data_IF_062366304056
#
_entry.id   IF_062366304056
#
_cell.length_a   1.000
_cell.length_b   1.000
_cell.length_c   1.000
_cell.angle_alpha   90.00
_cell.angle_beta   90.00
_cell.angle_gamma   90.00
#
_symmetry.space_group_name_H-M   'P 1'
#
loop_
_entity.id
_entity.type
_entity.pdbx_description
1 polymer ?
#
# COMPACT_ATOMS: atom_id res chain seq x y z
N UNK A 1 22.08 35.35 33.82
CA UNK A 1 22.42 33.95 33.09
C UNK A 1 21.26 33.52 33.63
N UNK A 2 19.87 33.09 32.98
CA UNK A 2 18.58 32.13 33.36
C UNK A 2 18.56 31.81 32.31
N UNK A 3 18.80 29.96 32.54
CA UNK A 3 17.75 29.37 31.54
C UNK A 3 18.01 28.19 32.60
N UNK A 4 16.54 27.67 32.62
CA UNK A 4 16.20 26.54 32.95
C UNK A 4 14.43 26.12 32.49
N UNK A 5 13.88 25.08 32.59
CA UNK A 5 12.59 24.50 31.59
C UNK A 5 12.33 25.32 30.51
N UNK A 6 12.17 24.60 29.40
CA UNK A 6 10.61 24.23 29.00
C UNK A 6 11.26 23.14 28.07
N UNK A 7 10.68 21.77 28.60
CA UNK A 7 10.41 20.37 27.69
C UNK A 7 9.04 19.67 28.22
N UNK A 8 7.82 20.15 27.28
CA UNK A 8 6.79 19.22 27.49
C UNK A 8 5.96 19.81 26.89
N UNK A 9 5.31 19.04 25.64
CA UNK A 9 4.09 19.83 24.42
C UNK A 9 4.06 18.84 23.27
N UNK A 10 5.18 17.85 23.06
CA UNK A 10 4.87 17.29 21.62
C UNK A 10 4.45 16.08 21.37
N UNK A 11 4.71 15.61 23.08
CA UNK A 11 4.24 13.87 22.93
C UNK A 11 2.64 13.66 23.07
N UNK A 12 1.82 14.35 23.26
CA UNK A 12 0.27 13.84 23.51
C UNK A 12 0.09 14.20 22.08
N UNK A 13 -0.01 14.79 21.68
CA UNK A 13 -1.00 15.29 19.67
C UNK A 13 -0.54 13.84 18.79
N UNK A 14 1.08 13.45 19.16
CA UNK A 14 1.32 11.72 18.30
C UNK A 14 0.35 11.03 18.70
N UNK A 15 0.32 10.59 19.94
CA UNK A 15 -0.21 9.35 20.71
C UNK A 15 -2.33 9.08 20.16
N UNK A 16 -2.48 10.72 20.42
CA UNK A 16 -4.29 10.81 19.65
C UNK A 16 -3.93 10.37 18.21
N UNK A 17 -3.16 10.62 17.15
CA UNK A 17 -3.27 10.30 15.97
C UNK A 17 -2.92 8.65 15.97
N UNK A 18 -2.05 8.77 16.49
CA UNK A 18 -1.28 7.22 15.94
C UNK A 18 -2.87 6.43 17.02
N UNK A 19 -3.50 6.83 18.19
CA UNK A 19 -4.82 5.72 18.56
C UNK A 19 -5.79 6.17 17.37
N UNK A 20 -6.08 6.99 16.90
CA UNK A 20 -7.50 7.51 15.49
C UNK A 20 -6.85 6.17 14.37
N UNK A 21 -5.63 6.20 13.60
CA UNK A 21 -5.23 5.78 12.87
C UNK A 21 -5.24 3.61 13.25
N UNK A 22 -4.93 3.69 14.25
CA UNK A 22 -5.02 2.51 14.70
C UNK A 22 -6.90 1.90 15.21
N UNK A 23 -7.00 2.37 15.59
CA UNK A 23 -8.81 2.05 15.35
C UNK A 23 -9.63 2.34 14.72
N UNK A 24 -9.25 3.22 13.15
CA UNK A 24 -9.69 3.01 12.26
C UNK A 24 -9.18 1.80 11.10
N UNK A 25 -7.77 1.07 11.33
CA UNK A 25 -7.70 0.11 11.00
C UNK A 25 -8.68 -1.24 11.80
N UNK A 26 -9.09 -1.16 12.74
CA UNK A 26 -9.89 -2.55 13.78
C UNK A 26 -11.43 -2.64 12.02
N UNK A 27 -11.92 -1.30 11.92
CA UNK A 27 -13.09 -0.59 11.08
C UNK A 27 -12.78 -1.47 9.64
N UNK A 28 -11.47 -1.52 9.05
CA UNK A 28 -11.26 -2.24 7.94
C UNK A 28 -11.14 -3.17 7.49
N UNK A 29 -12.13 -3.50 6.72
CA UNK A 29 -11.81 -4.91 5.91
C UNK A 29 -11.01 -5.43 5.40
N UNK A 30 -9.44 -6.53 6.03
CA UNK A 30 -8.50 -6.95 5.51
C UNK A 30 -8.75 -7.31 4.03
N UNK A 31 -9.46 -7.58 3.66
CA UNK A 31 -9.65 -8.36 2.52
C UNK A 31 -9.90 -6.97 0.78
N UNK A 32 -11.11 -6.37 1.62
CA UNK A 32 -11.62 -5.51 0.24
C UNK A 32 -11.21 -3.89 0.73
N UNK A 33 -10.15 -3.49 1.60
CA UNK A 33 -9.57 -2.30 2.11
C UNK A 33 -10.98 -1.28 2.45
N UNK A 34 -11.93 -2.01 2.47
CA UNK A 34 -12.87 -0.89 2.51
C UNK A 34 -13.96 -1.10 3.99
N UNK A 35 -14.83 -0.17 4.89
CA UNK A 35 -15.52 -0.05 5.91
C UNK A 35 -16.13 -1.89 5.89
N UNK A 36 -15.84 -2.74 7.06
CA UNK A 36 -16.63 -3.79 7.10
C UNK A 36 -18.01 -3.96 7.10
N UNK A 37 -18.43 -4.90 6.24
CA UNK A 37 -19.84 -4.43 5.92
C UNK A 37 -20.75 -5.97 6.33
N UNK A 38 -21.20 -6.44 6.80
CA UNK A 38 -22.15 -7.45 8.05
C UNK A 38 -20.47 -8.02 8.63
N UNK A 39 -19.86 -7.65 9.53
CA UNK A 39 -18.68 -8.30 10.14
C UNK A 39 -18.82 -9.73 10.68
N UNK A 40 -18.34 -10.69 10.06
CA UNK A 40 -17.98 -12.10 10.23
C UNK A 40 -16.26 -12.26 11.07
N UNK A 41 -16.46 -12.90 12.11
CA UNK A 41 -15.44 -13.55 12.74
C UNK A 41 -15.10 -15.13 12.65
N UNK A 42 -13.64 -14.93 12.15
CA UNK A 42 -13.34 -16.68 12.04
C UNK A 42 -12.68 -17.26 13.05
N UNK A 43 -12.84 -18.63 13.54
CA UNK A 43 -11.75 -19.59 14.48
C UNK A 43 -11.05 -18.91 15.44
N UNK A 44 -9.97 -18.11 14.18
CA UNK A 44 -8.42 -17.40 14.85
C UNK A 44 -9.06 -16.49 15.22
N UNK A 45 -10.27 -15.74 15.11
CA UNK A 45 -10.36 -14.26 15.81
C UNK A 45 -10.09 -13.08 14.74
N UNK A 46 -9.96 -13.42 13.97
CA UNK A 46 -10.20 -12.12 12.61
C UNK A 46 -11.09 -11.95 12.42
N UNK A 47 -11.46 -10.70 12.03
CA UNK A 47 -12.87 -10.04 11.33
C UNK A 47 -12.86 -9.42 10.02
N UNK A 48 -14.07 -10.02 9.48
CA UNK A 48 -13.69 -9.87 7.60
C UNK A 48 -15.33 -9.18 7.26
N UNK A 49 -15.69 -8.55 6.24
CA UNK A 49 -16.79 -8.58 5.81
C UNK A 49 -17.19 -9.50 5.46
N UNK A 50 -18.64 -10.26 5.58
CA UNK A 50 -18.93 -11.58 5.02
C UNK A 50 -18.72 -12.31 3.53
N UNK A 51 -19.24 -10.80 2.85
CA UNK A 51 -19.16 -11.37 1.09
C UNK A 51 -17.28 -11.55 1.00
N UNK A 52 -16.58 -10.80 1.55
CA UNK A 52 -15.34 -11.13 0.71
C UNK A 52 -14.66 -12.42 1.63
N UNK A 53 -14.96 -12.70 2.56
CA UNK A 53 -14.53 -13.92 3.37
C UNK A 53 -15.16 -15.22 2.66
N UNK A 54 -16.19 -15.04 2.25
CA UNK A 54 -16.85 -16.18 1.33
C UNK A 54 -16.30 -16.46 0.23
N UNK A 55 -16.07 -15.44 -0.23
CA UNK A 55 -15.63 -15.58 -1.88
C UNK A 55 -14.03 -15.90 -1.40
N UNK A 56 -13.48 -15.56 -0.54
CA UNK A 56 -11.54 -15.93 -0.63
C UNK A 56 -12.43 -17.52 -0.01
N UNK A 57 -13.17 -17.92 1.18
CA UNK A 57 -12.51 -19.33 1.31
C UNK A 57 -13.77 -20.07 0.73
N UNK A 58 -13.93 -19.62 -0.78
CA UNK A 58 -14.75 -20.51 -1.65
C UNK A 58 -13.38 -20.64 -2.47
N UNK A 59 -12.14 -20.33 -2.68
CA UNK A 59 -10.83 -20.70 -3.44
C UNK A 59 -9.90 -21.04 -2.31
N UNK A 60 -9.99 -20.74 -1.01
CA UNK A 60 -8.98 -21.11 -0.30
C UNK A 60 -9.72 -21.24 1.21
N UNK A 61 -9.70 -22.25 1.95
CA UNK A 61 -9.27 -22.40 2.96
C UNK A 61 -8.85 -22.24 4.81
N UNK A 62 -8.94 -21.24 4.15
CA UNK A 62 -7.66 -20.51 5.30
C UNK A 62 -7.98 -19.11 5.70
N UNK A 63 -7.22 -18.81 6.72
CA UNK A 63 -7.62 -17.16 7.07
C UNK A 63 -7.09 -16.48 5.91
N UNK A 64 -7.44 -14.91 5.97
CA UNK A 64 -6.69 -14.53 5.36
C UNK A 64 -5.16 -13.80 5.82
N UNK A 65 -5.51 -13.60 7.24
CA UNK A 65 -4.03 -12.86 7.73
C UNK A 65 -3.25 -13.83 8.68
N UNK A 66 -3.72 -14.91 9.18
CA UNK A 66 -2.95 -15.69 9.53
C UNK A 66 -3.29 -17.25 9.30
N UNK A 67 -3.70 -17.62 8.42
CA UNK A 67 -3.62 -18.21 7.30
C UNK A 67 -3.82 -20.48 8.00
N UNK A 68 -4.09 -19.96 9.45
CA UNK A 68 -4.81 -20.91 9.76
C UNK A 68 -6.12 -21.26 9.02
N UNK A 69 -6.29 -22.74 8.72
CA UNK A 69 -7.31 -23.57 7.75
C UNK A 69 -8.79 -23.02 8.91
N UNK A 70 -9.99 -22.72 8.02
CA UNK A 70 -11.36 -22.39 8.40
C UNK A 70 -12.07 -22.73 7.35
N UNK A 71 -13.27 -23.04 7.87
CA UNK A 71 -13.98 -23.43 6.59
C UNK A 71 -15.60 -22.18 6.56
N UNK A 72 -16.30 -22.59 5.64
CA UNK A 72 -17.10 -21.34 5.34
C UNK A 72 -18.68 -21.36 6.64
N UNK A 73 -18.35 -22.73 6.65
CA UNK A 73 -19.66 -23.32 8.20
C UNK A 73 -18.97 -22.76 9.85
N UNK A 74 -17.46 -22.20 9.60
CA UNK A 74 -17.22 -21.74 11.04
C UNK A 74 -16.85 -20.25 11.21
N UNK A 75 -17.70 -19.55 9.96
CA UNK A 75 -17.50 -17.82 10.44
C UNK A 75 -18.90 -17.86 11.18
N UNK A 76 -18.91 -16.90 12.47
CA UNK A 76 -19.60 -16.70 13.44
C UNK A 76 -20.00 -14.61 13.22
N UNK A 77 -20.62 -14.60 12.78
CA UNK A 77 -21.05 -13.14 13.05
C UNK A 77 -20.89 -12.19 14.45
N UNK A 78 -20.29 -11.38 13.79
CA UNK A 78 -19.60 -10.15 14.84
C UNK A 78 -20.53 -8.85 14.93
N UNK A 79 -21.38 -8.98 16.40
CA UNK A 79 -22.41 -8.44 16.30
C UNK A 79 -21.65 -6.98 17.25
N UNK A 80 -20.69 -7.25 18.08
CA UNK A 80 -20.14 -6.18 18.67
C UNK A 80 -19.81 -5.19 17.72
N UNK A 81 -18.77 -5.96 16.14
CA UNK A 81 -18.25 -4.84 15.68
C UNK A 81 -19.31 -4.20 14.98
N UNK A 82 -20.24 -4.96 14.15
CA UNK A 82 -21.10 -4.21 13.59
C UNK A 82 -22.17 -2.84 14.56
N UNK A 83 -22.36 -3.21 15.42
CA UNK A 83 -22.81 -1.89 16.46
C UNK A 83 -21.84 -0.88 16.53
N UNK A 84 -20.42 -1.11 16.44
CA UNK A 84 -19.49 -0.28 16.39
C UNK A 84 -19.44 0.81 15.51
N UNK A 85 -19.64 0.27 14.32
CA UNK A 85 -19.49 0.48 12.99
C UNK A 85 -20.68 1.29 12.71
N UNK A 86 -22.13 0.65 13.06
CA UNK A 86 -23.31 1.71 12.94
C UNK A 86 -23.58 2.94 13.72
N UNK A 87 -23.42 2.89 14.89
CA UNK A 87 -22.42 4.01 15.35
C UNK A 87 -21.63 5.16 15.07
N UNK A 88 -20.87 4.70 14.57
CA UNK A 88 -19.91 5.38 14.00
C UNK A 88 -20.13 6.61 12.93
N UNK A 89 -20.83 5.59 12.10
CA UNK A 89 -21.68 5.93 10.74
C UNK A 89 -22.96 6.50 10.93
N UNK A 90 -23.24 6.77 12.30
CA UNK A 90 -24.65 7.87 12.70
C UNK A 90 -24.02 9.15 13.38
N UNK A 91 -22.85 8.78 13.86
CA UNK A 91 -21.82 10.36 14.21
C UNK A 91 -21.45 10.99 13.27
N UNK A 92 -20.91 10.20 12.01
CA UNK A 92 -20.27 11.27 11.09
C UNK A 92 -21.39 11.67 10.07
N UNK A 93 -22.73 10.74 9.95
CA UNK A 93 -23.94 11.69 9.43
C UNK A 93 -24.42 12.80 10.16
N UNK A 94 -24.36 12.92 11.39
CA UNK A 94 -24.75 13.62 12.08
C UNK A 94 -23.91 15.06 12.17
N UNK A 95 -22.46 15.25 12.24
CA UNK A 95 -21.41 15.97 11.43
C UNK A 95 -21.73 16.58 10.21
N UNK A 96 -22.13 15.86 9.45
CA UNK A 96 -22.26 16.01 8.25
C UNK A 96 -23.58 17.05 7.54
N UNK A 97 -24.58 16.67 8.61
CA UNK A 97 -25.77 17.74 8.53
C UNK A 97 -25.86 18.65 9.14
N UNK A 98 -24.86 18.74 10.20
CA UNK A 98 -24.69 20.24 11.36
C UNK A 98 -23.73 21.06 10.03
N UNK A 99 -23.02 20.53 9.25
CA UNK A 99 -22.22 21.20 8.80
C UNK A 99 -22.70 21.74 7.19
N UNK A 100 -23.51 20.86 6.61
CA UNK A 100 -24.47 20.91 5.40
C UNK A 100 -25.72 22.25 6.25
N UNK A 101 -25.97 22.38 7.58
CA UNK A 101 -27.14 23.20 7.81
C UNK A 101 -26.36 24.99 8.10
N UNK A 102 -25.19 24.72 8.59
CA UNK A 102 -24.47 25.64 8.23
C UNK A 102 -23.92 26.75 7.24
N UNK A 103 -23.40 25.71 6.11
CA UNK A 103 -23.16 26.05 4.64
C UNK A 103 -24.46 26.63 4.09
N UNK A 104 -25.82 25.93 4.53
CA UNK A 104 -26.92 26.38 3.79
C UNK A 104 -27.52 27.91 4.53
N UNK A 105 -26.90 28.24 5.56
CA UNK A 105 -27.91 29.71 6.19
C UNK A 105 -26.44 30.55 5.55
N UNK A 106 -25.69 30.39 5.19
CA UNK A 106 -24.75 31.22 4.13
C UNK A 106 -25.27 31.69 2.59
N UNK A 107 -25.98 31.35 2.22
CA UNK A 107 -26.19 31.32 0.76
C UNK A 107 -28.53 31.88 0.37
N UNK A 108 -28.56 32.30 1.73
CA UNK A 108 -30.25 32.98 1.97
C UNK A 108 -29.59 34.46 2.68
N UNK A 109 -28.70 34.80 2.07
CA UNK A 109 -28.64 36.81 2.59
C UNK A 109 -28.56 37.50 0.77
N UNK A 110 -29.65 37.23 0.07
CA UNK A 110 -29.72 38.08 -0.75
C UNK A 110 -30.68 37.67 -2.01
N UNK A 111 -32.31 37.87 -1.44
CA UNK A 111 -32.91 38.96 -2.15
C UNK A 111 -33.88 40.08 -1.32
N UNK A 112 -33.78 41.60 -1.93
CA UNK A 112 -34.59 42.53 -1.29
C UNK A 112 -35.74 42.14 -2.13
N UNK A 113 -37.11 41.89 -1.13
CA UNK A 113 -38.54 42.28 -1.69
C UNK A 113 -39.44 41.91 -0.31
N UNK A 114 -40.49 43.30 0.12
CA UNK A 114 -41.36 42.79 0.84
C UNK A 114 -42.63 41.66 0.76
N UNK A 115 -43.01 41.67 1.36
CA UNK A 115 -44.27 40.63 1.73
C UNK A 115 -43.89 39.05 1.96
N UNK A 116 -44.01 38.05 3.31
CA UNK A 116 -45.91 38.25 3.71
C UNK A 116 -45.53 38.06 5.12
N UNK A 117 -45.16 39.08 5.81
CA UNK A 117 -45.98 38.85 7.46
C UNK A 117 -47.18 38.60 7.53
N UNK A 118 -48.07 37.63 8.04
CA UNK A 118 -49.19 37.46 8.07
C UNK A 118 -48.98 36.07 8.77
N UNK A 119 -49.48 36.01 10.35
CA UNK A 119 -50.05 34.74 11.49
C UNK A 119 -49.05 34.00 11.35
N UNK A 120 -48.72 34.32 13.04
CA UNK A 120 -49.09 33.61 13.58
C UNK A 120 -48.91 34.09 15.43
N UNK A 121 -49.54 34.87 16.23
CA UNK A 121 -49.55 34.90 17.59
C UNK A 121 -49.67 33.59 18.19
N UNK A 122 -48.98 33.72 19.03
CA UNK A 122 -48.98 32.97 20.17
C UNK A 122 -48.26 33.21 21.33
N UNK A 123 -48.58 33.80 22.48
CA UNK A 123 -48.85 34.71 23.43
C UNK A 123 -47.48 34.21 24.46
N UNK A 124 -46.44 35.67 25.35
CA UNK A 124 -47.07 35.62 26.64
C UNK A 124 -45.76 35.18 27.54
N UNK A 125 -44.87 36.15 27.53
CA UNK A 125 -44.18 36.23 28.98
C UNK A 125 -44.33 35.08 29.89
N UNK A 126 -42.41 34.63 29.40
CA UNK A 126 -41.66 34.55 31.01
C UNK A 126 -40.16 33.96 29.97
N UNK A 127 -39.23 34.96 30.54
CA UNK A 127 -37.70 34.32 30.36
C UNK A 127 -36.58 35.29 30.36
N UNK A 128 -36.93 36.63 30.64
CA UNK A 128 -36.10 37.97 30.16
C UNK A 128 -34.88 37.95 31.32
N UNK A 129 -34.57 36.61 32.62
CA UNK A 129 -33.88 36.36 33.15
C UNK A 129 -32.43 35.34 32.43
N UNK A 130 -33.28 34.25 31.59
CA UNK A 130 -32.43 33.11 31.89
C UNK A 130 -31.74 33.50 30.25
N UNK A 131 -32.69 34.67 29.28
CA UNK A 131 -31.51 34.74 28.10
C UNK A 131 -30.56 34.87 27.98
N UNK A 132 -30.24 36.41 29.62
CA UNK A 132 -29.22 37.20 29.46
C UNK A 132 -28.03 36.38 30.43
N UNK A 133 -28.48 35.31 31.09
CA UNK A 133 -27.38 34.25 31.16
C UNK A 133 -26.66 33.23 30.00
N UNK A 134 -27.96 32.82 29.40
CA UNK A 134 -27.34 32.20 28.33
C UNK A 134 -26.40 32.80 26.62
N UNK A 135 -26.99 34.70 27.05
CA UNK A 135 -26.31 35.17 26.03
C UNK A 135 -24.59 35.75 26.22
N UNK A 136 -24.64 35.72 27.86
CA UNK A 136 -23.33 35.95 28.48
C UNK A 136 -22.49 34.66 28.39
N UNK A 137 -23.08 33.53 28.72
CA UNK A 137 -22.18 32.13 28.21
C UNK A 137 -21.88 31.85 27.23
N UNK A 138 -22.96 32.37 25.67
CA UNK A 138 -22.43 31.97 24.62
C UNK A 138 -21.66 33.03 24.24
N UNK A 139 -21.36 34.49 24.49
CA UNK A 139 -20.62 35.30 24.27
C UNK A 139 -18.95 35.11 24.88
N UNK A 140 -19.14 34.55 25.98
CA UNK A 140 -17.74 33.80 26.69
C UNK A 140 -17.73 32.37 25.91
N UNK A 141 -18.47 31.70 25.43
CA UNK A 141 -17.69 30.22 24.85
C UNK A 141 -17.71 30.65 22.97
N UNK A 142 -17.94 31.47 22.61
CA UNK A 142 -17.47 32.08 21.32
C UNK A 142 -15.77 32.77 21.53
N UNK A 143 -15.88 33.78 22.37
CA UNK A 143 -14.32 34.30 22.97
C UNK A 143 -13.51 33.17 23.00
N UNK A 144 -13.99 32.35 24.08
CA UNK A 144 -12.62 30.64 23.98
C UNK A 144 -12.78 30.34 22.77
N UNK A 145 -13.89 29.92 22.23
CA UNK A 145 -13.69 29.41 20.59
C UNK A 145 -12.89 30.06 19.78
N UNK A 146 -12.71 31.61 19.74
CA UNK A 146 -11.68 32.66 19.09
C UNK A 146 -10.77 32.64 19.62
N UNK A 147 -10.28 32.58 20.82
CA UNK A 147 -8.99 32.06 21.47
C UNK A 147 -8.43 31.19 21.07
N UNK A 148 -8.79 29.91 21.08
CA UNK A 148 -8.65 28.55 20.23
C UNK A 148 -8.10 28.57 19.12
N UNK A 149 -8.91 29.12 18.29
CA UNK A 149 -8.75 29.56 16.71
C UNK A 149 -7.98 30.15 16.89
N UNK A 150 -7.44 31.41 17.04
CA UNK A 150 -6.33 32.01 17.02
C UNK A 150 -4.95 31.42 17.62
N UNK A 151 -4.84 30.27 18.21
CA UNK A 151 -3.78 29.41 18.91
C UNK A 151 -3.84 28.46 18.11
N UNK A 152 -4.77 27.92 17.15
CA UNK A 152 -4.91 27.02 16.09
C UNK A 152 -4.14 27.10 14.76
N UNK A 153 -4.52 29.01 14.59
CA UNK A 153 -3.87 29.24 13.63
C UNK A 153 -2.34 29.84 13.47
N UNK A 154 -1.83 29.79 15.06
CA UNK A 154 -0.63 30.26 15.61
C UNK A 154 0.34 28.99 15.02
N UNK A 155 -0.42 27.50 15.75
CA UNK A 155 0.07 26.14 15.17
C UNK A 155 0.26 25.74 13.75
N UNK A 156 -0.80 26.46 12.95
CA UNK A 156 -0.31 25.71 11.68
C UNK A 156 0.14 26.78 10.82
N UNK A 157 0.65 27.97 11.10
CA UNK A 157 2.26 28.69 10.95
C UNK A 157 3.51 27.65 10.57
N UNK A 158 3.52 26.16 11.33
CA UNK A 158 4.79 25.58 11.41
C UNK A 158 4.04 24.07 10.73
N UNK A 159 2.86 24.45 10.00
CA UNK A 159 2.38 22.94 9.01
C UNK A 159 3.44 23.27 7.39
N UNK A 160 4.27 22.19 7.44
CA UNK A 160 5.11 21.74 6.42
C UNK A 160 3.88 21.33 5.33
N UNK A 161 4.05 22.10 3.96
CA UNK A 161 3.62 22.16 3.04
C UNK A 161 2.13 20.60 2.65
N UNK A 162 0.93 20.75 2.62
CA UNK A 162 0.03 19.68 2.63
C UNK A 162 0.85 18.61 1.63
N UNK A 163 1.00 17.51 1.66
CA UNK A 163 1.88 16.86 0.81
C UNK A 163 0.72 16.26 -0.38
N UNK A 164 0.76 16.84 -1.73
CA UNK A 164 -0.01 16.66 -2.88
C UNK A 164 -0.29 15.24 -2.97
N UNK A 165 -1.36 15.04 -3.01
CA UNK A 165 -2.02 13.76 -2.83
C UNK A 165 -1.61 12.88 -3.97
N UNK A 166 -0.86 11.69 -3.93
CA UNK A 166 -0.43 10.98 -4.60
C UNK A 166 -0.97 10.32 -6.41
N UNK A 167 -0.33 10.79 -7.40
CA UNK A 167 -0.66 10.44 -8.56
C UNK A 167 -1.26 9.62 -8.96
N UNK A 168 -0.57 8.60 -8.08
CA UNK A 168 -0.63 6.95 -8.18
C UNK A 168 -0.77 6.34 -6.89
N UNK A 169 -1.31 4.94 -7.36
CA UNK A 169 -1.70 3.74 -6.48
C UNK A 169 -0.92 2.63 -6.65
N UNK A 170 -0.65 2.24 -5.15
CA UNK A 170 0.22 0.71 -5.09
C UNK A 170 -1.26 -0.38 -4.43
N UNK A 171 -0.95 -1.40 -5.84
CA UNK A 171 -1.44 -1.99 -5.10
C UNK A 171 -1.12 -3.74 -5.75
N UNK A 172 -1.66 -4.88 -5.14
CA UNK A 172 -1.56 -6.27 -6.02
C UNK A 172 -2.19 -5.99 -7.43
N UNK A 173 -1.11 -6.92 -8.23
CA UNK A 173 -1.66 -6.77 -10.03
C UNK A 173 -2.39 -8.13 -10.05
N UNK A 174 -3.51 -7.77 -11.17
CA UNK A 174 -4.15 -9.24 -11.16
C UNK A 174 -3.55 -10.23 -12.44
N UNK A 175 -4.22 -11.39 -12.64
CA UNK A 175 -3.51 -12.05 -13.50
C UNK A 175 -3.83 -11.29 -15.21
N UNK A 176 -4.81 -10.85 -15.41
CA UNK A 176 -5.53 -10.28 -16.33
C UNK A 176 -4.40 -8.84 -16.42
N UNK A 177 -3.86 -8.32 -16.03
CA UNK A 177 -2.45 -7.32 -16.04
C UNK A 177 -1.03 -8.09 -15.89
N UNK A 178 -0.96 -9.13 -16.25
CA UNK A 178 0.01 -9.97 -16.54
C UNK A 178 1.04 -9.07 -17.87
N UNK A 179 0.05 -9.28 -19.26
CA UNK A 179 0.74 -9.17 -20.42
C UNK A 179 0.74 -7.54 -20.34
N UNK A 180 0.32 -6.32 -19.51
CA UNK A 180 0.70 -5.27 -19.84
C UNK A 180 2.20 -5.15 -18.94
N UNK A 181 1.66 -5.60 -17.79
CA UNK A 181 3.25 -5.68 -17.10
C UNK A 181 4.49 -6.24 -17.51
N UNK A 182 3.97 -7.19 -18.25
CA UNK A 182 5.47 -7.60 -18.87
C UNK A 182 5.86 -6.96 -20.21
N UNK A 183 5.26 -6.28 -20.32
CA UNK A 183 5.44 -5.11 -22.28
C UNK A 183 6.49 -4.09 -21.10
N UNK A 184 6.04 -3.66 -20.13
CA UNK A 184 6.58 -2.72 -19.31
C UNK A 184 7.78 -2.98 -18.54
N UNK A 185 7.78 -4.20 -18.03
CA UNK A 185 8.78 -4.42 -17.57
C UNK A 185 10.24 -4.40 -18.89
N UNK A 186 9.81 -5.41 -19.66
CA UNK A 186 10.35 -5.55 -21.30
C UNK A 186 11.33 -3.73 -21.59
N UNK A 187 10.52 -3.01 -21.46
CA UNK A 187 10.81 -1.92 -22.21
C UNK A 187 11.46 -1.11 -20.91
N UNK A 188 11.82 -1.21 -20.01
CA UNK A 188 12.07 -0.36 -18.79
C UNK A 188 13.34 -1.32 -17.87
N UNK A 189 13.66 -2.91 -18.63
CA UNK A 189 14.66 -3.63 -18.72
C UNK A 189 15.76 -3.87 -19.97
N UNK A 190 15.40 -3.25 -21.04
CA UNK A 190 16.33 -3.58 -21.97
C UNK A 190 17.85 -3.07 -21.73
N UNK A 191 18.12 -2.05 -21.05
CA UNK A 191 19.99 -2.27 -20.78
C UNK A 191 20.23 -2.99 -19.38
N UNK A 192 19.44 -3.36 -18.70
CA UNK A 192 19.61 -4.58 -17.38
C UNK A 192 20.75 -5.69 -18.01
N UNK A 193 21.93 -5.43 -17.04
CA UNK A 193 22.69 -6.88 -17.33
C UNK A 193 22.34 -8.14 -17.59
N UNK A 194 21.50 -8.21 -16.36
CA UNK A 194 20.82 -9.63 -16.63
C UNK A 194 19.91 -10.15 -17.90
N UNK A 195 19.34 -9.32 -18.35
CA UNK A 195 18.81 -9.08 -19.66
C UNK A 195 19.05 -8.81 -21.01
N UNK A 196 20.59 -8.02 -20.74
CA UNK A 196 21.72 -8.18 -21.72
C UNK A 196 22.19 -9.57 -21.82
N UNK A 197 22.33 -10.01 -20.55
CA UNK A 197 23.57 -11.86 -20.55
C UNK A 197 22.23 -12.59 -21.06
N UNK A 198 21.15 -12.79 -20.93
CA UNK A 198 20.29 -13.91 -21.30
C UNK A 198 19.64 -13.76 -23.00
N UNK A 199 19.48 -12.81 -23.16
CA UNK A 199 19.51 -12.54 -25.14
C UNK A 199 20.54 -12.34 -25.95
N UNK A 200 22.05 -11.78 -25.25
CA UNK A 200 22.88 -11.34 -26.02
C UNK A 200 22.78 -10.16 -27.56
N UNK A 201 21.51 -9.51 -27.50
CA UNK A 201 20.53 -8.73 -28.31
C UNK A 201 20.70 -9.24 -29.83
N UNK A 202 20.24 -10.68 -29.36
CA UNK A 202 18.99 -11.08 -30.47
C UNK A 202 18.65 -10.23 -31.01
N UNK A 203 17.60 -10.66 -32.47
CA UNK A 203 16.64 -10.05 -33.34
C UNK A 203 15.10 -10.04 -32.65
N UNK A 204 14.71 -10.90 -31.85
CA UNK A 204 13.77 -11.36 -30.94
C UNK A 204 13.79 -10.93 -29.55
N UNK A 205 14.58 -10.60 -29.46
CA UNK A 205 15.52 -9.86 -27.93
C UNK A 205 14.08 -9.54 -27.21
N UNK A 206 13.14 -8.43 -27.90
CA UNK A 206 11.91 -7.73 -27.49
C UNK A 206 10.87 -9.36 -27.07
N UNK A 207 10.46 -9.64 -28.23
CA UNK A 207 9.46 -10.68 -28.09
C UNK A 207 9.45 -11.61 -26.52
N UNK A 208 10.70 -12.34 -27.02
CA UNK A 208 11.22 -13.07 -26.18
C UNK A 208 11.43 -12.64 -24.32
N UNK A 209 11.82 -11.46 -24.52
CA UNK A 209 12.32 -10.87 -23.15
C UNK A 209 10.19 -10.72 -22.40
N UNK A 210 9.36 -10.39 -23.14
CA UNK A 210 8.22 -10.44 -22.76
C UNK A 210 7.44 -11.63 -22.92
N UNK A 211 7.67 -12.46 -23.44
CA UNK A 211 7.12 -13.49 -22.83
C UNK A 211 7.75 -14.11 -21.74
N UNK A 212 9.18 -13.89 -21.44
CA UNK A 212 9.63 -14.23 -20.39
C UNK A 212 9.06 -13.76 -18.70
N UNK A 213 9.22 -12.55 -18.90
CA UNK A 213 8.21 -11.99 -18.05
C UNK A 213 7.16 -12.50 -18.13
N UNK A 214 6.13 -12.52 -19.05
CA UNK A 214 4.75 -12.95 -18.63
C UNK A 214 4.93 -14.72 -17.73
N UNK A 215 5.42 -15.26 -18.36
CA UNK A 215 6.13 -16.71 -17.87
C UNK A 215 5.96 -16.51 -15.97
N UNK A 216 7.37 -15.58 -16.16
CA UNK A 216 7.69 -15.08 -14.38
C UNK A 216 6.26 -14.72 -13.64
N UNK A 217 5.84 -13.51 -14.07
CA UNK A 217 4.50 -13.03 -13.68
C UNK A 217 3.59 -14.04 -13.37
N UNK A 218 3.40 -15.15 -14.28
CA UNK A 218 2.16 -15.89 -14.35
C UNK A 218 2.41 -17.23 -13.15
N UNK A 219 3.73 -17.34 -12.82
CA UNK A 219 4.50 -18.02 -11.68
C UNK A 219 4.89 -17.02 -10.55
N UNK A 220 4.79 -16.15 -10.55
CA UNK A 220 4.88 -14.76 -8.88
C UNK A 220 3.17 -15.58 -8.62
N UNK A 221 2.67 -15.12 -9.40
CA UNK A 221 1.32 -14.75 -9.38
C UNK A 221 0.46 -15.81 -8.03
N UNK A 222 1.23 -17.28 -7.83
CA UNK A 222 0.77 -18.42 -7.33
C UNK A 222 1.30 -18.46 -5.92
N UNK A 223 2.66 -18.10 -5.99
CA UNK A 223 3.56 -18.10 -4.67
C UNK A 223 4.37 -16.80 -4.46
N UNK A 224 4.28 -15.63 -4.78
CA UNK A 224 4.65 -14.04 -4.33
C UNK A 224 3.49 -13.22 -4.45
N UNK A 225 4.49 -12.37 -3.63
CA UNK A 225 3.35 -10.36 -3.71
C UNK A 225 3.71 -10.02 -4.92
N UNK A 226 2.96 -9.40 -5.60
CA UNK A 226 3.22 -8.98 -6.81
C UNK A 226 2.71 -7.39 -6.34
N UNK A 227 3.22 -6.55 -6.27
CA UNK A 227 2.97 -4.94 -6.10
C UNK A 227 2.75 -4.40 -7.60
N UNK A 228 1.86 -3.91 -7.96
CA UNK A 228 2.22 -2.68 -9.36
C UNK A 228 1.78 -1.29 -9.15
N UNK A 229 2.12 -0.50 -9.46
CA UNK A 229 2.06 1.07 -9.16
C UNK A 229 1.56 1.24 -10.16
N UNK A 230 0.01 2.19 -9.71
CA UNK A 230 -0.82 2.25 -11.36
C UNK A 230 -1.33 3.89 -11.20
N UNK A 231 -1.14 4.52 -12.39
CA UNK A 231 -1.57 5.82 -12.41
C UNK A 231 -2.85 6.10 -11.84
N UNK A 232 -3.59 7.39 -11.31
CA UNK A 232 -4.48 7.75 -10.95
C UNK A 232 -5.74 8.06 -12.29
N UNK A 233 -5.03 8.45 -13.16
CA UNK A 233 -5.59 9.13 -14.22
C UNK A 233 -4.70 8.39 -15.60
N UNK A 234 -5.51 7.34 -16.21
CA UNK A 234 -5.33 6.36 -17.16
C UNK A 234 -4.92 7.40 -18.41
N UNK A 235 -3.82 7.75 -18.80
CA UNK A 235 -3.32 8.12 -20.28
C UNK A 235 -4.18 7.50 -21.71
N UNK A 236 -4.17 8.31 -22.35
CA UNK A 236 -4.69 8.02 -23.87
C UNK A 236 -4.50 6.35 -24.54
N UNK A 237 -3.40 6.14 -23.83
CA UNK A 237 -2.74 4.83 -24.79
C UNK A 237 -3.58 3.50 -23.74
N UNK A 238 -3.76 4.17 -22.76
CA UNK A 238 -4.52 2.47 -21.72
C UNK A 238 -3.19 1.94 -21.12
N UNK A 239 -1.97 2.68 -21.00
CA UNK A 239 -1.01 2.30 -20.16
C UNK A 239 -0.87 2.44 -18.67
N UNK A 240 -1.46 1.50 -17.64
CA UNK A 240 -2.01 2.58 -16.39
C UNK A 240 -1.01 1.85 -15.95
N UNK A 241 0.23 0.75 -16.02
CA UNK A 241 1.26 0.45 -14.74
C UNK A 241 2.88 1.55 -15.11
N UNK A 242 2.87 2.29 -13.84
CA UNK A 242 4.46 2.53 -14.03
C UNK A 242 5.26 1.80 -12.93
N UNK A 243 4.91 0.62 -12.32
CA UNK A 243 6.11 -0.52 -12.24
C UNK A 243 5.58 -1.33 -11.49
N UNK A 244 6.49 -2.59 -11.07
CA UNK A 244 6.28 -3.58 -10.22
C UNK A 244 7.24 -4.20 -9.67
N UNK A 245 6.84 -4.89 -8.66
CA UNK A 245 7.65 -5.22 -7.29
C UNK A 245 7.41 -6.69 -7.13
N UNK A 246 8.23 -7.88 -7.43
CA UNK A 246 7.93 -9.44 -7.03
C UNK A 246 8.97 -9.56 -5.56
N UNK A 247 7.82 -9.85 -4.49
CA UNK A 247 8.42 -10.25 -3.61
C UNK A 247 7.58 -12.30 -2.94
N UNK A 248 9.03 -12.78 -2.94
CA UNK A 248 8.48 -13.96 -2.54
C UNK A 248 8.55 -14.05 -0.52
N UNK A 249 7.71 -14.56 -0.23
CA UNK A 249 7.28 -14.24 1.18
C UNK A 249 8.10 -15.31 2.17
N UNK A 250 8.25 -15.47 3.44
CA UNK A 250 9.54 -15.61 4.21
C UNK A 250 9.58 -17.25 4.59
N UNK A 251 8.37 -17.90 3.82
CA UNK A 251 8.44 -19.58 3.82
C UNK A 251 7.68 -19.68 2.79
N UNK A 252 8.02 -19.20 1.53
CA UNK A 252 7.66 -19.52 0.31
C UNK A 252 9.38 -19.80 -0.77
N UNK A 253 10.35 -19.43 -0.24
CA UNK A 253 11.42 -18.58 -0.84
C UNK A 253 11.86 -20.01 -1.60
N UNK A 254 12.12 -19.52 -2.69
CA UNK A 254 12.71 -20.83 -3.78
C UNK A 254 11.69 -21.30 -5.00
N UNK A 255 12.13 -21.63 -5.85
CA UNK A 255 11.43 -22.20 -7.13
C UNK A 255 11.32 -23.49 -7.49
N UNK A 256 10.06 -23.66 -7.37
CA UNK A 256 9.78 -25.38 -8.05
C UNK A 256 9.41 -25.33 -9.68
N UNK A 257 10.57 -26.17 -9.95
CA UNK A 257 10.63 -26.27 -11.44
C UNK A 257 9.44 -27.00 -11.95
N UNK A 258 9.14 -27.73 -11.17
CA UNK A 258 7.59 -28.07 -11.91
C UNK A 258 6.61 -27.69 -12.11
N UNK A 259 6.55 -26.18 -11.25
CA UNK A 259 5.31 -24.92 -11.26
C UNK A 259 5.61 -24.32 -12.43
N UNK A 260 7.48 -23.93 -12.32
CA UNK A 260 7.87 -22.87 -13.44
C UNK A 260 7.25 -23.77 -14.86
N UNK A 261 7.31 -24.69 -14.88
CA UNK A 261 6.98 -25.44 -16.23
C UNK A 261 5.48 -25.11 -16.71
N UNK A 262 4.78 -25.36 -15.38
CA UNK A 262 3.38 -25.60 -15.91
C UNK A 262 2.90 -23.63 -15.98
N UNK A 263 3.40 -22.73 -15.26
CA UNK A 263 3.45 -21.31 -15.23
C UNK A 263 3.70 -21.08 -16.63
N UNK A 264 3.81 -21.97 -17.94
CA UNK A 264 4.43 -21.22 -19.24
C UNK A 264 5.49 -21.99 -19.71
N UNK A 265 6.83 -22.07 -18.99
CA UNK A 265 7.99 -22.38 -19.58
C UNK A 265 8.16 -23.66 -20.58
N UNK A 266 7.38 -24.68 -20.51
CA UNK A 266 6.79 -25.77 -21.34
C UNK A 266 7.49 -25.42 -22.76
N UNK A 267 7.25 -23.87 -23.07
CA UNK A 267 7.46 -23.22 -24.25
C UNK A 267 8.42 -23.03 -24.75
N UNK A 268 9.62 -22.74 -23.45
CA UNK A 268 10.69 -21.61 -23.67
C UNK A 268 11.91 -22.13 -24.81
N UNK A 269 11.76 -23.47 -24.95
CA UNK A 269 13.27 -23.25 -26.27
C UNK A 269 12.44 -22.81 -27.56
N UNK A 270 11.16 -22.80 -28.00
CA UNK A 270 10.30 -22.37 -28.72
C UNK A 270 10.25 -20.93 -28.92
N UNK A 271 9.99 -20.25 -27.64
CA UNK A 271 9.70 -18.44 -27.32
C UNK A 271 10.82 -17.82 -27.46
N UNK A 272 11.73 -18.44 -26.61
CA UNK A 272 12.77 -17.73 -26.12
C UNK A 272 14.38 -18.33 -26.96
N UNK A 273 14.50 -19.25 -27.70
CA UNK A 273 15.21 -20.80 -27.47
C UNK A 273 16.57 -21.28 -26.88
N UNK A 274 17.25 -22.04 -27.31
CA UNK A 274 18.00 -23.23 -26.13
C UNK A 274 19.21 -21.92 -25.64
N UNK A 275 19.83 -21.29 -26.54
CA UNK A 275 20.64 -20.67 -25.74
C UNK A 275 20.73 -19.85 -24.70
N UNK A 276 19.42 -18.41 -24.99
CA UNK A 276 18.69 -17.60 -24.03
C UNK A 276 18.63 -18.61 -22.74
N UNK A 277 17.81 -19.80 -23.14
CA UNK A 277 17.38 -20.69 -21.82
C UNK A 277 18.40 -21.05 -20.73
N UNK A 278 19.11 -21.73 -21.48
CA UNK A 278 20.34 -22.57 -20.56
C UNK A 278 21.07 -21.55 -19.99
N UNK A 279 21.05 -20.01 -20.45
CA UNK A 279 21.88 -18.89 -20.06
C UNK A 279 21.11 -18.42 -18.56
N UNK A 280 19.49 -18.09 -18.59
CA UNK A 280 18.84 -17.87 -18.00
C UNK A 280 19.05 -19.38 -16.70
N UNK A 281 18.84 -20.20 -16.96
CA UNK A 281 19.10 -21.65 -15.92
C UNK A 281 20.32 -21.34 -15.34
N UNK A 282 21.17 -21.22 -16.10
CA UNK A 282 23.06 -21.36 -15.70
C UNK A 282 22.65 -19.92 -14.52
N UNK A 283 22.45 -18.77 -14.62
CA UNK A 283 22.51 -17.78 -13.54
C UNK A 283 21.39 -18.16 -12.52
N UNK A 284 20.09 -18.83 -13.03
CA UNK A 284 19.64 -18.98 -11.55
C UNK A 284 19.38 -19.83 -10.52
N UNK A 285 20.87 -21.23 -10.95
CA UNK A 285 21.34 -21.94 -9.91
C UNK A 285 22.57 -21.35 -9.60
N UNK A 286 22.79 -20.15 -9.53
CA UNK A 286 24.14 -19.70 -9.31
C UNK A 286 23.74 -18.83 -8.11
N UNK A 287 22.78 -17.89 -8.91
CA UNK A 287 22.18 -17.03 -7.73
C UNK A 287 21.30 -17.36 -6.75
N UNK A 288 20.28 -18.68 -6.59
CA UNK A 288 20.10 -19.53 -5.76
C UNK A 288 20.98 -20.16 -4.87
N UNK A 289 22.07 -20.30 -5.70
CA UNK A 289 23.63 -20.84 -4.44
C UNK A 289 23.32 -19.69 -3.43
N UNK A 290 23.76 -19.07 -3.85
CA UNK A 290 24.51 -17.84 -3.70
C UNK A 290 23.23 -17.16 -2.23
N UNK A 291 22.19 -17.11 -2.59
CA UNK A 291 20.78 -17.08 -1.88
C UNK A 291 20.71 -18.01 -0.85
N UNK A 292 20.89 -19.38 -0.84
CA UNK A 292 21.04 -20.06 0.28
C UNK A 292 22.64 -20.14 1.34
N UNK A 293 23.28 -19.61 0.64
CA UNK A 293 24.42 -19.36 1.38
C UNK A 293 24.56 -18.10 2.20
N UNK A 294 23.66 -17.18 1.82
CA UNK A 294 23.80 -15.84 2.55
C UNK A 294 22.94 -15.55 3.80
N UNK A 295 21.49 -16.44 3.43
CA UNK A 295 19.99 -16.56 4.43
C UNK A 295 20.47 -17.80 5.02
N UNK A 296 21.14 -18.71 4.93
CA UNK A 296 21.12 -19.53 5.88
C UNK A 296 20.05 -20.62 5.81
N UNK A 297 19.00 -20.26 5.11
CA UNK A 297 17.70 -21.08 5.59
C UNK A 297 16.89 -20.45 6.57
N UNK A 298 17.61 -19.36 6.82
CA UNK A 298 16.36 -18.12 8.03
C UNK A 298 15.07 -17.58 7.35
N UNK A 299 14.26 -17.29 7.85
CA UNK A 299 13.00 -16.93 7.39
C UNK A 299 13.38 -15.47 6.35
N UNK A 300 13.25 -14.71 5.57
CA UNK A 300 13.28 -13.74 5.14
C UNK A 300 12.22 -13.32 3.64
N UNK A 301 12.06 -12.23 3.22
CA UNK A 301 11.34 -11.77 2.00
C UNK A 301 12.82 -11.40 1.07
N UNK A 302 12.30 -12.25 -0.26
CA UNK A 302 13.29 -12.38 -1.44
C UNK A 302 12.34 -11.19 -2.57
N UNK A 303 12.94 -10.43 -2.60
CA UNK A 303 12.96 -9.22 -3.75
C UNK A 303 13.40 -9.76 -5.01
N UNK A 304 12.80 -10.53 -5.52
CA UNK A 304 13.13 -10.94 -6.86
C UNK A 304 13.12 -10.07 -8.06
N UNK A 305 12.19 -9.03 -8.15
CA UNK A 305 12.02 -8.00 -8.89
C UNK A 305 11.68 -6.29 -8.56
N UNK A 306 12.23 -4.85 -9.12
CA UNK A 306 11.60 -4.32 -8.71
C UNK A 306 12.24 -3.58 -9.90
N UNK A 307 11.02 -3.33 -10.71
CA UNK A 307 11.37 -2.42 -11.88
C UNK A 307 10.24 -1.15 -12.13
N UNK A 308 10.89 0.19 -12.55
CA UNK A 308 10.53 1.36 -12.61
C UNK A 308 9.89 1.60 -14.47
N UNK A 309 8.96 1.94 -14.57
CA UNK A 309 8.64 2.54 -15.76
C UNK A 309 9.82 3.63 -16.12
N UNK A 310 11.22 3.53 -17.44
CA UNK A 310 12.03 4.46 -17.59
C UNK A 310 11.43 5.76 -17.79
N UNK A 311 10.09 6.31 -17.92
CA UNK A 311 9.23 7.37 -18.01
C UNK A 311 9.24 8.44 -17.06
N UNK A 312 9.18 7.42 -15.72
CA UNK A 312 8.95 7.96 -14.59
C UNK A 312 9.91 7.28 -13.09
N UNK A 313 11.24 6.97 -13.69
CA UNK A 313 12.38 7.22 -12.41
C UNK A 313 12.87 8.05 -12.04
N UNK A 314 11.63 9.25 -11.60
CA UNK A 314 12.10 10.44 -11.07
C UNK A 314 11.14 10.83 -9.75
N UNK A 315 9.87 9.72 -9.40
CA UNK A 315 8.89 10.34 -9.25
C UNK A 315 8.82 9.46 -7.71
N UNK A 316 9.88 9.60 -7.09
CA UNK A 316 9.70 8.47 -5.88
C UNK A 316 9.19 7.58 -5.71
N UNK A 317 8.81 6.47 -6.86
CA UNK A 317 7.86 5.17 -7.52
C UNK A 317 8.76 3.94 -6.78
N UNK A 318 10.16 3.86 -6.65
CA UNK A 318 11.21 2.75 -6.31
C UNK A 318 10.99 3.06 -5.18
N UNK A 319 11.16 3.87 -4.31
CA UNK A 319 11.12 4.34 -2.87
C UNK A 319 9.63 3.85 -2.24
N UNK A 320 8.65 4.52 -2.54
CA UNK A 320 7.16 3.65 -2.35
C UNK A 320 6.97 1.91 -2.31
N UNK A 321 7.44 1.66 -3.77
CA UNK A 321 7.36 0.75 -3.96
C UNK A 321 8.43 -0.41 -2.77
N UNK A 322 9.23 -0.18 -2.42
CA UNK A 322 10.45 -1.20 -1.95
C UNK A 322 10.24 -0.69 -0.20
N UNK A 323 9.91 0.07 0.49
CA UNK A 323 9.32 0.95 1.96
C UNK A 323 7.83 -0.20 2.10
N UNK A 324 7.20 -0.93 0.99
CA UNK A 324 6.16 -1.28 0.89
C UNK A 324 6.28 -2.96 1.57
N UNK A 325 7.60 -3.32 1.14
CA UNK A 325 8.03 -4.60 2.01
C UNK A 325 9.17 -4.67 2.87
N UNK A 326 9.59 -3.10 2.95
CA UNK A 326 10.18 -3.07 4.10
C UNK A 326 9.67 -2.98 5.52
N UNK A 327 8.49 -2.11 5.67
CA UNK A 327 7.33 -2.28 6.77
C UNK A 327 6.62 -3.53 6.90
N UNK A 328 6.79 -4.23 6.09
CA UNK A 328 6.27 -5.57 6.34
C UNK A 328 6.73 -6.45 7.01
N UNK A 329 8.29 -6.50 6.43
CA UNK A 329 9.65 -7.32 7.04
C UNK A 329 9.57 -6.72 8.40
N UNK A 330 9.58 -5.53 8.40
CA UNK A 330 10.15 -4.56 9.95
C UNK A 330 9.11 -5.32 10.38
N UNK A 331 7.90 -5.24 10.15
CA UNK A 331 6.74 -5.60 11.31
C UNK A 331 7.00 -7.31 11.98
N UNK A 332 6.97 -8.00 10.94
CA UNK A 332 7.59 -9.51 10.84
C UNK A 332 8.38 -9.44 11.55
N UNK A 333 9.78 -8.69 11.92
CA UNK A 333 11.12 -8.91 12.61
C UNK A 333 11.63 -10.26 11.57
N UNK A 334 12.13 -10.17 10.23
CA UNK A 334 12.39 -10.56 9.32
C UNK A 334 13.09 -9.57 8.44
N UNK A 335 14.42 -10.96 7.89
CA UNK A 335 15.11 -10.03 6.72
C UNK A 335 14.82 -9.99 5.30
N UNK A 336 15.36 -9.27 4.26
CA UNK A 336 15.25 -8.78 3.22
C UNK A 336 16.17 -9.27 2.45
N UNK A 337 16.12 -9.51 1.28
CA UNK A 337 16.87 -10.15 0.58
C UNK A 337 17.04 -9.66 -0.78
N UNK A 338 17.83 -9.20 -1.60
CA UNK A 338 17.80 -8.90 -2.89
C UNK A 338 19.45 -8.95 -3.73
N UNK A 339 19.00 -9.67 -4.90
CA UNK A 339 20.36 -9.60 -5.95
C UNK A 339 20.05 -8.81 -7.29
N UNK A 340 21.48 -7.99 -7.36
CA UNK A 340 21.06 -7.07 -8.62
C UNK A 340 22.23 -7.04 -9.21
N UNK A 341 22.71 -6.82 -10.60
CA UNK A 341 23.54 -6.99 -11.11
C UNK A 341 23.62 -5.35 -11.82
N UNK A 342 22.80 -3.94 -11.31
CA UNK A 342 22.81 -3.08 -12.01
C UNK A 342 23.54 -1.86 -10.67
N UNK A 343 24.54 -1.55 -11.07
CA UNK A 343 24.97 -0.02 -10.28
C UNK A 343 23.92 0.38 -9.79
N UNK A 344 23.45 0.96 -10.78
CA UNK A 344 22.08 2.34 -10.73
C UNK A 344 21.24 1.72 -9.16
N UNK A 345 20.80 0.25 -9.67
CA UNK A 345 20.12 -0.37 -8.38
C UNK A 345 20.52 -0.28 -6.61
N UNK A 346 22.52 -1.08 -7.08
CA UNK A 346 23.02 -0.61 -6.03
C UNK A 346 22.95 0.13 -4.94
N UNK A 347 23.32 1.49 -5.89
CA UNK A 347 23.18 2.35 -4.62
C UNK A 347 21.79 3.37 -4.42
N UNK A 348 21.24 2.57 -4.63
CA UNK A 348 19.24 3.14 -4.85
C UNK A 348 19.26 2.05 -3.52
N UNK A 349 19.74 1.01 -3.63
CA UNK A 349 19.36 -0.25 -2.19
C UNK A 349 20.15 -0.05 -1.25
N UNK A 350 21.40 0.46 -1.24
CA UNK A 350 22.34 1.06 -0.13
C UNK A 350 22.16 2.51 0.98
N UNK A 351 20.68 3.07 0.35
CA UNK A 351 19.88 4.11 1.24
C UNK A 351 18.98 3.26 2.31
N UNK A 352 18.47 2.15 1.70
CA UNK A 352 17.88 1.68 2.70
C UNK A 352 18.45 0.94 3.36
N UNK A 353 19.11 0.64 3.71
CA UNK A 353 20.27 -0.06 4.80
C UNK A 353 20.67 -1.49 4.24
N UNK A 354 20.55 -1.63 2.74
CA UNK A 354 21.06 -2.97 2.31
C UNK A 354 22.39 -2.97 2.31
N UNK A 355 22.80 -4.48 2.90
CA UNK A 355 24.67 -4.36 3.01
C UNK A 355 24.72 -5.59 2.25
N UNK A 356 26.01 -5.30 1.37
CA UNK A 356 26.58 -6.07 0.34
C UNK A 356 27.31 -7.45 1.20
N UNK A 357 26.16 -8.75 1.06
CA UNK A 357 26.79 -9.71 1.42
C UNK A 357 27.90 -10.85 0.39
N UNK A 358 27.49 -10.69 -0.84
CA UNK A 358 28.29 -11.64 -1.76
C UNK A 358 28.43 -10.27 -3.23
N UNK A 359 29.81 -10.59 -3.95
CA UNK A 359 29.62 -10.35 -5.24
C UNK A 359 30.14 -10.94 -6.13
N UNK A 360 29.46 -11.38 -6.97
CA UNK A 360 30.08 -12.42 -8.00
C UNK A 360 31.18 -11.37 -9.09
N UNK A 361 32.30 -11.88 -9.49
CA UNK A 361 32.86 -11.46 -10.55
C UNK A 361 33.45 -12.51 -11.31
N UNK A 362 32.72 -13.14 -11.96
CA UNK A 362 33.40 -14.59 -12.97
C UNK A 362 33.45 -14.51 -14.03
N UNK A 363 35.26 -14.04 -14.94
CA UNK A 363 34.79 -14.22 -16.45
C UNK A 363 34.18 -14.75 -17.57
N UNK A 364 33.42 -14.40 -17.83
CA UNK A 364 31.90 -14.53 -19.07
C UNK A 364 30.57 -14.69 -18.56
N UNK A 365 30.34 -14.43 -17.37
CA UNK A 365 29.13 -14.55 -16.57
C UNK A 365 28.71 -13.13 -16.13
N UNK A 366 27.29 -12.39 -16.16
CA UNK A 366 27.20 -10.88 -15.57
C UNK A 366 27.45 -10.79 -13.67
N UNK A 367 28.19 -10.01 -13.70
CA UNK A 367 28.25 -9.37 -12.38
C UNK A 367 27.03 -9.11 -11.48
N UNK A 368 27.06 -9.40 -10.22
CA UNK A 368 25.83 -9.40 -9.79
C UNK A 368 26.52 -9.31 -8.13
N UNK A 369 25.87 -8.23 -7.22
CA UNK A 369 25.64 -8.46 -5.68
C UNK A 369 24.70 -8.58 -5.54
N UNK A 370 24.50 -9.62 -4.72
CA UNK A 370 23.84 -10.22 -3.24
C UNK A 370 23.54 -9.13 -1.91
N UNK A 371 22.58 -8.80 -1.62
CA UNK A 371 22.21 -7.59 -0.72
C UNK A 371 21.34 -8.07 0.42
N UNK A 372 22.07 -7.97 1.76
CA UNK A 372 20.51 -8.21 3.24
C UNK A 372 20.52 -7.39 4.30
N UNK A 373 19.16 -7.00 4.44
CA UNK A 373 18.42 -5.72 4.95
C UNK A 373 18.21 -6.50 5.88
N UNK A 374 18.62 -6.65 7.25
CA UNK A 374 18.15 -6.94 8.49
C UNK A 374 17.09 -5.74 9.11
N UNK A 375 15.96 -6.47 9.91
CA UNK A 375 15.22 -5.37 10.14
C UNK A 375 15.36 -4.44 11.06
N UNK A 376 14.67 -3.79 11.11
CA UNK A 376 14.82 -2.57 12.49
C UNK A 376 14.11 -2.71 13.40
#
# INVERSE_FOLDING_TARGET
>A
MSEDSNRGGGGESSIIVDQAEHLNNILIDPISLSTIEDPVLTTCGHSFSRETIEDWLSKKQTCPLCHKTISKDQLTPNYSLKEIIDHLAAIQNNQNNQNIINSSSSFIQNDNSSSIISNNNVNSNNNNQNNDILSSQISMLANQLADLSSKIDQSTKIAKPIPKEKEYIIREIWGKETKACATMMQRSTWADPFMTYFFQGESWTKSGSEWYFGCMLNYALKRARVWGVFNNKPDRNGDQMLGVMICQPPNEVGVRIVEMIKAGMVLATYKMGIAPLSRVLNLFQKTEKVHSDVTRGRPHWYINAIIVDILMKRNHIGTDLINTVLQLADSQKVAVYIDTASSESLKFLEKFNFKIMYHSTENGMVDFWALLREPN
#
